data_IF_711373482824
#
_entry.id   IF_711373482824
#
_cell.length_a   1.000
_cell.length_b   1.000
_cell.length_c   1.000
_cell.angle_alpha   90.00
_cell.angle_beta   90.00
_cell.angle_gamma   90.00
#
_symmetry.space_group_name_H-M   'P 1'
#
loop_
_entity.id
_entity.type
_entity.pdbx_description
1 polymer ?
#
# COMPACT_ATOMS: atom_id res chain seq x y z
N UNK A 1 -0.28 2.62 -28.02
CA UNK A 1 0.52 2.53 -26.43
C UNK A 1 -0.40 2.59 -25.50
N UNK A 2 -0.46 1.74 -24.87
CA UNK A 2 -1.26 1.97 -23.11
C UNK A 2 -1.22 3.45 -22.94
N UNK A 3 -1.88 3.53 -22.73
CA UNK A 3 -1.81 5.12 -21.48
C UNK A 3 -1.41 4.37 -20.12
N UNK A 4 -0.45 4.76 -19.33
CA UNK A 4 -0.01 3.95 -18.25
C UNK A 4 -1.17 4.54 -17.43
N UNK A 5 -2.04 3.74 -17.19
CA UNK A 5 -3.31 3.85 -16.13
C UNK A 5 -2.56 4.20 -14.68
N UNK A 6 -3.27 4.78 -13.72
CA UNK A 6 -2.72 5.55 -12.52
C UNK A 6 -2.71 4.10 -11.64
N UNK A 7 -1.37 4.38 -10.84
CA UNK A 7 -1.06 3.36 -10.12
C UNK A 7 -2.80 2.69 -9.35
N UNK A 8 -2.82 1.51 -9.23
CA UNK A 8 -3.84 1.27 -7.67
C UNK A 8 -3.29 0.88 -6.70
N UNK A 9 -2.81 1.51 -5.67
CA UNK A 9 -2.38 1.25 -4.69
C UNK A 9 -3.20 0.42 -4.12
N UNK A 10 -4.59 0.32 -3.62
CA UNK A 10 -5.07 -1.06 -3.26
C UNK A 10 -4.37 -2.31 -3.43
N UNK A 11 -4.63 -2.45 -4.98
CA UNK A 11 -3.95 -3.84 -5.97
C UNK A 11 -2.47 -4.18 -5.69
N UNK A 12 -1.71 -2.36 -5.48
CA UNK A 12 -0.61 -3.20 -5.70
C UNK A 12 -0.26 -3.51 -3.64
N UNK A 13 -1.44 -2.62 -2.87
CA UNK A 13 -1.34 -3.31 -1.43
C UNK A 13 -1.55 -4.98 -1.10
N UNK A 14 -2.68 -5.20 -2.16
CA UNK A 14 -3.35 -6.38 -2.32
C UNK A 14 -2.10 -7.30 -2.35
N UNK A 15 -1.29 -7.34 -3.66
CA UNK A 15 0.23 -8.22 -4.29
C UNK A 15 1.17 -7.94 -2.96
N UNK A 16 1.27 -6.74 -2.40
CA UNK A 16 2.59 -6.87 -1.36
C UNK A 16 2.32 -7.77 -0.34
N UNK A 17 0.91 -7.49 0.29
CA UNK A 17 0.25 -8.52 1.27
C UNK A 17 0.77 -9.71 1.05
N UNK A 18 0.04 -10.20 0.05
CA UNK A 18 -0.01 -11.95 -0.62
C UNK A 18 1.27 -12.43 -0.35
N UNK A 19 1.97 -11.71 -1.51
CA UNK A 19 3.40 -12.11 -1.87
C UNK A 19 4.56 -11.97 -0.37
N UNK A 20 4.35 -11.07 0.21
CA UNK A 20 5.78 -10.62 1.35
C UNK A 20 5.26 -10.92 2.19
N UNK A 21 3.96 -10.96 2.71
CA UNK A 21 3.64 -10.71 4.22
C UNK A 21 2.64 -11.82 4.76
N UNK A 22 1.67 -12.14 3.76
CA UNK A 22 0.69 -12.77 4.14
C UNK A 22 1.03 -14.69 5.03
N UNK A 23 2.17 -15.46 4.74
CA UNK A 23 2.90 -16.52 5.46
C UNK A 23 3.24 -16.12 6.75
N UNK A 24 3.74 -14.69 6.90
CA UNK A 24 4.27 -14.33 8.39
C UNK A 24 2.91 -13.70 8.76
N UNK A 25 1.75 -13.35 8.49
CA UNK A 25 0.95 -12.49 9.16
C UNK A 25 0.15 -14.31 9.88
N UNK A 26 -0.22 -14.61 8.98
CA UNK A 26 -0.45 -16.20 9.02
C UNK A 26 -0.47 -16.91 10.51
N UNK A 27 1.47 -17.09 10.23
CA UNK A 27 2.18 -17.48 11.43
C UNK A 27 2.39 -16.85 12.39
N UNK A 28 1.98 -15.52 12.61
CA UNK A 28 2.59 -14.79 14.07
C UNK A 28 1.07 -14.54 14.32
N UNK A 29 -0.15 -14.86 13.66
CA UNK A 29 -1.92 -14.89 14.68
C UNK A 29 -1.78 -13.07 14.98
N UNK A 30 -1.44 -11.85 13.47
CA UNK A 30 -1.80 -11.00 13.27
C UNK A 30 -2.91 -9.98 13.61
N UNK A 31 -3.03 -9.83 14.31
CA UNK A 31 -4.58 -9.36 14.43
C UNK A 31 -4.96 -8.11 14.19
N UNK A 32 -4.10 -7.05 13.22
CA UNK A 32 -4.43 -6.12 12.36
C UNK A 32 -3.07 -5.96 12.06
N UNK A 33 -3.41 -4.77 10.49
CA UNK A 33 -2.46 -4.38 10.23
C UNK A 33 -2.64 -2.94 10.18
N UNK A 34 -1.47 -1.84 10.28
CA UNK A 34 -1.16 -0.80 10.70
C UNK A 34 -0.26 0.00 9.16
N UNK A 35 -1.03 0.73 8.13
CA UNK A 35 -0.39 1.24 6.79
C UNK A 35 -0.52 2.62 7.09
N UNK A 36 1.06 3.12 7.38
CA UNK A 36 0.96 4.51 6.92
C UNK A 36 1.11 5.03 5.31
N UNK A 37 0.22 6.23 5.23
CA UNK A 37 0.05 6.08 3.46
C UNK A 37 0.56 7.41 3.78
N UNK A 38 1.18 8.48 2.55
CA UNK A 38 1.29 9.56 2.26
C UNK A 38 -0.43 9.90 1.69
N UNK A 39 -1.24 11.17 1.30
CA UNK A 39 -2.45 11.19 1.06
C UNK A 39 -2.83 11.60 -0.61
N UNK A 40 -1.66 10.82 -1.80
CA UNK A 40 -2.04 11.26 -2.82
C UNK A 40 -2.69 10.47 -3.60
N UNK A 41 -2.80 11.48 -4.80
CA UNK A 41 -2.90 10.58 -6.21
C UNK A 41 -4.50 9.49 -5.73
N UNK A 42 -4.01 7.97 -6.18
CA UNK A 42 -5.85 7.35 -5.70
C UNK A 42 -5.32 6.67 -4.71
N UNK A 43 -4.49 6.84 -3.63
CA UNK A 43 -4.76 6.37 -2.33
C UNK A 43 -4.94 7.51 -1.18
N UNK A 44 -5.65 8.78 -1.72
CA UNK A 44 -6.60 9.94 -1.13
C UNK A 44 -7.55 9.49 0.02
N UNK A 45 -7.38 9.89 1.21
CA UNK A 45 -8.37 9.78 2.35
C UNK A 45 -9.56 10.38 2.47
N UNK A 46 -9.46 11.14 1.25
CA UNK A 46 -10.94 12.00 0.69
C UNK A 46 -11.65 10.91 -0.45
N UNK A 47 -10.89 10.27 -1.05
CA UNK A 47 -11.54 9.24 -1.83
C UNK A 47 -11.74 8.15 -1.43
N UNK A 48 -13.04 7.34 -2.28
CA UNK A 48 -13.79 6.06 -1.51
C UNK A 48 -13.43 4.73 -2.46
N UNK A 49 -12.86 5.31 -3.80
CA UNK A 49 -12.11 3.51 -3.72
C UNK A 49 -11.36 3.63 -3.94
N UNK A 50 -10.20 3.54 -3.29
CA UNK A 50 -9.45 3.44 -2.20
C UNK A 50 -9.64 2.17 -0.90
N UNK A 51 -11.04 3.08 -0.30
CA UNK A 51 -11.70 2.41 0.66
C UNK A 51 -12.23 1.62 0.69
N UNK A 52 -12.83 1.24 -0.50
CA UNK A 52 -13.67 0.16 -1.17
C UNK A 52 -12.71 -1.06 -1.78
N UNK A 53 -11.88 -0.28 -2.48
CA UNK A 53 -10.50 -1.82 -2.40
C UNK A 53 -9.93 -2.12 -1.25
N UNK A 54 -9.62 -1.21 -0.63
CA UNK A 54 -9.45 -1.54 0.81
C UNK A 54 -10.59 -2.53 1.53
N UNK A 55 -11.52 -2.28 1.45
CA UNK A 55 -12.87 -3.14 1.86
C UNK A 55 -12.87 -4.74 1.19
N UNK A 56 -12.48 -4.62 0.06
CA UNK A 56 -12.61 -6.14 -0.77
C UNK A 56 -11.05 -7.00 -0.50
N UNK A 57 -10.02 -5.90 -0.31
CA UNK A 57 -8.77 -6.88 -0.04
C UNK A 57 -8.85 -7.34 1.68
N UNK A 58 -9.64 -6.74 2.74
CA UNK A 58 -9.50 -6.94 3.91
C UNK A 58 -10.78 -8.51 4.54
N UNK A 59 -11.53 -8.22 2.93
CA UNK A 59 -12.41 -9.28 3.17
C UNK A 59 -11.83 -10.71 2.83
N UNK A 60 -10.83 -10.45 2.20
CA UNK A 60 -10.50 -11.50 0.99
C UNK A 60 -9.54 -12.12 2.11
N UNK A 61 -8.22 -11.37 2.93
CA UNK A 61 -7.43 -11.51 3.98
C UNK A 61 -7.86 -12.22 5.33
N UNK A 62 -8.94 -11.70 5.70
CA UNK A 62 -9.77 -11.61 7.11
C UNK A 62 -8.94 -11.13 8.49
N UNK A 63 -8.16 -10.20 7.64
CA UNK A 63 -7.53 -9.36 8.81
C UNK A 63 -8.03 -7.62 8.66
N UNK A 64 -7.97 -7.26 9.96
CA UNK A 64 -8.13 -5.90 10.02
C UNK A 64 -7.04 -4.91 9.48
N UNK A 65 -7.18 -3.49 8.83
CA UNK A 65 -6.15 -2.84 8.14
C UNK A 65 -6.61 -1.56 8.66
N UNK A 66 -5.79 -1.04 9.62
CA UNK A 66 -6.06 0.67 9.68
C UNK A 66 -5.03 1.66 8.77
N UNK A 67 -5.59 2.04 8.23
CA UNK A 67 -5.00 3.46 7.72
C UNK A 67 -4.50 4.46 8.36
N UNK A 68 -3.56 4.90 8.45
CA UNK A 68 -3.12 6.43 8.76
C UNK A 68 -2.64 7.10 7.73
N UNK A 69 -2.84 8.50 7.51
CA UNK A 69 -2.72 9.13 6.60
C UNK A 69 -2.20 10.34 7.29
N UNK A 70 -0.56 10.57 6.46
CA UNK A 70 0.37 11.72 6.66
C UNK A 70 -0.69 12.86 6.14
N UNK A 71 -0.85 14.04 6.75
CA UNK A 71 -1.69 15.47 6.34
C UNK A 71 -0.71 15.93 4.95
N UNK A 72 -1.59 17.00 4.46
CA UNK A 72 -0.54 17.43 3.03
C UNK A 72 0.74 18.19 3.59
N UNK A 73 1.78 17.74 3.06
CA UNK A 73 3.09 18.64 3.36
C UNK A 73 3.60 18.01 4.58
N UNK A 74 3.29 16.64 5.27
CA UNK A 74 3.97 15.71 6.47
C UNK A 74 4.30 15.03 6.29
N UNK A 75 4.78 14.15 4.59
CA UNK A 75 5.44 13.08 4.05
C UNK A 75 6.68 13.21 4.80
N UNK A 76 7.56 14.38 4.58
CA UNK A 76 8.81 14.23 5.11
C UNK A 76 9.04 13.27 6.76
N UNK A 77 7.87 13.32 7.44
CA UNK A 77 7.47 12.42 8.53
C UNK A 77 7.23 10.51 8.38
N UNK A 78 6.99 10.43 7.41
CA UNK A 78 7.02 9.24 6.53
C UNK A 78 7.90 8.36 6.93
N UNK A 79 7.92 7.32 7.58
CA UNK A 79 9.56 6.43 7.87
C UNK A 79 10.30 6.31 6.86
N UNK A 80 9.58 5.79 5.43
CA UNK A 80 10.19 5.44 4.07
C UNK A 80 11.07 6.37 3.64
N UNK A 81 10.56 7.65 3.67
CA UNK A 81 11.41 8.84 3.23
C UNK A 81 13.07 9.00 3.52
N UNK A 82 13.62 8.51 4.78
CA UNK A 82 14.19 8.28 5.26
C UNK A 82 15.13 7.30 5.60
N UNK A 83 14.26 6.03 6.35
CA UNK A 83 14.55 5.14 5.92
C UNK A 83 15.12 3.72 4.90
N UNK A 84 13.95 4.11 3.86
CA UNK A 84 14.43 3.30 3.07
C UNK A 84 15.24 3.89 1.63
N UNK A 85 14.66 4.97 0.87
CA UNK A 85 14.73 5.53 -0.14
C UNK A 85 15.99 6.50 -0.64
N UNK A 86 16.95 6.55 0.67
CA UNK A 86 18.37 7.28 0.37
C UNK A 86 19.32 5.94 0.55
N UNK A 87 18.40 4.62 0.95
CA UNK A 87 19.30 3.71 0.61
C UNK A 87 19.12 2.72 -0.68
N UNK A 88 17.89 3.05 -1.31
CA UNK A 88 17.85 2.25 -2.85
C UNK A 88 18.25 3.36 -3.62
N UNK A 89 18.09 4.86 -3.81
CA UNK A 89 19.12 5.69 -4.37
C UNK A 89 20.43 5.62 -4.17
N UNK A 90 21.14 5.14 -3.31
CA UNK A 90 22.10 4.46 -3.21
C UNK A 90 22.73 3.22 -3.51
N UNK A 91 22.08 2.44 -3.49
CA UNK A 91 22.14 1.07 -4.48
C UNK A 91 21.88 1.24 -6.00
N UNK A 92 21.42 2.37 -6.59
CA UNK A 92 21.01 2.56 -7.29
C UNK A 92 22.21 3.73 -8.37
N UNK A 93 23.33 4.16 -7.80
CA UNK A 93 24.24 5.08 -7.61
C UNK A 93 25.28 4.75 -9.03
N UNK A 94 25.18 5.77 -9.48
CA UNK A 94 26.42 5.72 -10.68
C UNK A 94 25.67 4.44 -11.75
N UNK A 95 24.60 4.14 -12.28
CA UNK A 95 24.15 3.16 -12.99
C UNK A 95 23.25 3.60 -13.89
N UNK A 96 23.37 3.57 -15.19
CA UNK A 96 22.46 3.97 -16.52
C UNK A 96 21.40 2.94 -16.65
N UNK A 97 20.10 3.15 -16.12
CA UNK A 97 19.00 2.03 -16.15
C UNK A 97 18.58 2.16 -17.86
N UNK A 98 18.89 0.69 -18.17
CA UNK A 98 19.23 0.28 -19.44
C UNK A 98 17.31 -0.59 -20.20
N UNK A 99 17.29 -1.20 -18.72
CA UNK A 99 15.69 -2.10 -19.04
C UNK A 99 14.81 -1.85 -17.19
N UNK A 100 14.09 -2.50 -17.37
CA UNK A 100 13.13 -2.98 -15.88
C UNK A 100 14.14 -3.61 -14.97
N UNK A 101 14.87 -4.98 -16.10
CA UNK A 101 15.53 -5.74 -15.03
C UNK A 101 16.20 -5.05 -14.45
N UNK A 102 17.18 -4.21 -14.73
CA UNK A 102 18.24 -3.76 -14.22
C UNK A 102 18.21 -2.94 -12.78
N UNK A 103 16.75 -2.20 -12.95
CA UNK A 103 16.40 -1.29 -12.39
C UNK A 103 15.94 -2.31 -10.68
N UNK A 104 14.71 -3.21 -11.48
CA UNK A 104 14.62 -4.37 -10.08
C UNK A 104 15.81 -4.94 -9.43
N UNK A 105 16.80 -5.22 -10.25
CA UNK A 105 18.09 -5.99 -9.44
C UNK A 105 19.37 -4.96 -9.03
N UNK A 106 19.24 -3.68 -9.37
CA UNK A 106 19.55 -2.79 -8.34
C UNK A 106 18.66 -2.15 -7.10
N UNK A 107 17.63 -1.98 -7.10
CA UNK A 107 16.54 -1.71 -5.71
C UNK A 107 16.99 -3.20 -4.85
N UNK A 108 16.32 -4.59 -5.15
CA UNK A 108 16.90 -5.66 -4.58
C UNK A 108 18.42 -5.44 -3.65
N UNK A 109 19.42 -4.66 -4.11
CA UNK A 109 20.82 -5.00 -3.52
C UNK A 109 20.44 -3.80 -2.43
N UNK A 110 19.35 -2.96 -2.03
CA UNK A 110 19.32 -2.17 -1.15
C UNK A 110 19.10 -3.42 0.66
N UNK A 111 20.30 -3.06 1.08
CA UNK A 111 20.38 -3.41 2.47
C UNK A 111 21.34 -2.79 3.30
N UNK A 112 21.19 -2.51 5.11
CA UNK A 112 21.30 -1.95 5.72
C UNK A 112 22.22 -3.06 6.66
N UNK A 113 23.72 -2.40 7.54
CA UNK A 113 23.98 -3.47 8.36
C UNK A 113 22.99 -3.58 9.73
N UNK A 114 22.07 -2.90 9.77
CA UNK A 114 21.21 -2.39 10.59
C UNK A 114 19.71 -3.72 10.36
N UNK A 115 19.97 -4.00 9.35
CA UNK A 115 19.16 -5.48 8.98
C UNK A 115 18.06 -5.02 7.88
N UNK A 116 17.54 -3.65 7.29
CA UNK A 116 17.13 -3.30 6.56
C UNK A 116 17.27 -4.17 5.05
N UNK A 117 16.59 -4.87 4.64
CA UNK A 117 16.51 -5.25 3.04
C UNK A 117 15.29 -5.53 2.40
N UNK A 118 15.50 -4.91 0.94
CA UNK A 118 14.40 -4.38 0.24
C UNK A 118 14.31 -5.99 -0.71
N UNK A 119 12.60 -5.97 -1.07
CA UNK A 119 12.29 -6.92 -2.07
C UNK A 119 11.35 -6.28 -2.87
N UNK A 120 11.61 -6.38 -3.99
CA UNK A 120 11.27 -5.62 -5.39
C UNK A 120 10.63 -6.65 -6.66
N UNK A 121 9.21 -6.46 -6.62
CA UNK A 121 8.58 -6.86 -7.91
C UNK A 121 7.89 -5.93 -8.96
N UNK A 122 8.37 -6.11 -9.60
CA UNK A 122 7.81 -6.00 -11.23
C UNK A 122 6.34 -6.19 -11.23
N UNK A 123 5.35 -5.78 -11.28
CA UNK A 123 3.75 -6.00 -11.27
C UNK A 123 3.44 -5.00 -12.89
N UNK A 124 3.22 -6.54 -13.36
CA UNK A 124 2.93 -6.51 -15.26
C UNK A 124 1.37 -6.51 -15.15
N UNK A 125 0.84 -5.35 -14.61
CA UNK A 125 -1.03 -5.59 -14.65
C UNK A 125 -1.37 -4.09 -15.68
N UNK A 126 -2.49 -4.40 -15.80
CA UNK A 126 -3.04 -3.06 -16.50
C UNK A 126 -3.80 -2.90 -15.48
N UNK A 127 -3.89 -1.37 -14.97
CA UNK A 127 -4.91 -0.65 -14.29
C UNK A 127 -5.76 0.28 -14.72
N UNK A 128 -7.29 -0.16 -14.42
CA UNK A 128 -8.27 0.56 -15.82
C UNK A 128 -8.81 2.04 -15.06
N UNK A 129 -8.68 3.07 -15.52
CA UNK A 129 -8.27 4.25 -15.07
C UNK A 129 -9.97 4.65 -15.10
N UNK A 130 -10.39 5.81 -14.67
CA UNK A 130 -12.02 6.23 -14.43
C UNK A 130 -12.96 5.36 -13.58
N UNK A 131 -12.18 4.34 -12.97
CA UNK A 131 -13.22 3.31 -11.88
C UNK A 131 -14.06 4.30 -10.75
N UNK A 132 -15.35 4.28 -11.04
CA UNK A 132 -16.41 4.85 -10.13
C UNK A 132 -17.00 3.97 -8.70
N UNK A 133 -16.94 4.65 -7.63
CA UNK A 133 -16.82 3.90 -6.48
C UNK A 133 -18.24 3.16 -6.85
N UNK A 134 -18.69 1.59 -5.82
CA UNK A 134 -19.93 1.13 -6.50
C UNK A 134 -20.65 2.23 -5.61
N UNK A 135 -22.22 2.30 -6.23
CA UNK A 135 -23.29 2.37 -5.65
C UNK A 135 -24.02 1.85 -4.27
N UNK A 136 -24.49 3.16 -3.79
CA UNK A 136 -24.25 2.20 -2.06
C UNK A 136 -22.82 1.36 -1.15
N UNK A 137 -21.84 2.00 -1.83
CA UNK A 137 -21.04 1.58 -0.80
C UNK A 137 -20.56 2.33 0.33
N UNK A 138 -21.42 3.84 0.22
CA UNK A 138 -20.65 5.22 1.34
C UNK A 138 -21.53 4.49 2.19
N UNK A 139 -22.61 3.63 2.28
CA UNK A 139 -24.05 4.00 3.25
C UNK A 139 -23.73 1.84 3.58
N UNK A 140 -23.27 1.38 2.94
CA UNK A 140 -23.11 -0.39 3.67
C UNK A 140 -21.56 -0.27 4.27
N UNK A 141 -20.49 0.33 4.00
CA UNK A 141 -18.98 0.49 4.28
C UNK A 141 -18.81 0.09 5.56
N UNK A 142 -17.92 -0.95 5.68
CA UNK A 142 -17.66 -1.43 7.60
C UNK A 142 -16.40 -0.92 7.63
N UNK A 143 -16.15 0.82 7.40
CA UNK A 143 -15.14 1.16 7.71
C UNK A 143 -15.46 2.14 8.62
N UNK A 144 -14.62 2.24 9.82
CA UNK A 144 -14.44 3.11 11.41
C UNK A 144 -13.47 3.86 11.24
N UNK A 145 -14.13 5.10 11.04
CA UNK A 145 -12.86 6.47 11.32
C UNK A 145 -12.81 6.77 12.79
N UNK A 146 -11.28 6.77 13.38
CA UNK A 146 -10.87 7.07 14.56
C UNK A 146 -11.17 8.60 14.92
N UNK A 147 -11.71 7.81 15.96
CA UNK A 147 -11.71 9.36 16.90
C UNK A 147 -10.89 10.71 17.18
N UNK A 148 -10.01 10.34 16.71
CA UNK A 148 -8.66 11.92 16.42
C UNK A 148 -7.93 11.76 14.84
N UNK A 149 -8.37 12.31 14.41
CA UNK A 149 -7.70 13.32 12.77
C UNK A 149 -8.72 11.90 12.06
N UNK A 150 -9.87 12.10 12.22
CA UNK A 150 -11.21 10.72 11.21
C UNK A 150 -10.97 11.40 9.80
N UNK A 151 -10.43 12.39 9.70
CA UNK A 151 -10.60 12.15 7.89
C UNK A 151 -9.50 11.99 7.30
N UNK A 152 -8.30 11.68 8.08
CA UNK A 152 -7.43 10.68 7.71
C UNK A 152 -6.83 9.35 8.55
N UNK A 153 -7.51 8.87 9.13
CA UNK A 153 -7.52 7.81 9.65
C UNK A 153 -8.75 7.09 9.91
N UNK A 154 -8.71 5.68 9.64
CA UNK A 154 -9.87 5.00 9.45
C UNK A 154 -9.17 2.95 9.53
N UNK A 155 -10.28 2.81 10.26
CA UNK A 155 -10.31 1.31 10.02
C UNK A 155 -10.91 0.33 8.94
N UNK A 156 -10.84 -0.20 8.34
CA UNK A 156 -11.27 -1.30 7.89
C UNK A 156 -11.35 -3.04 8.22
N UNK A 157 -12.16 -2.89 8.71
CA UNK A 157 -12.94 -4.29 9.01
C UNK A 157 -13.51 -5.60 8.77
N UNK A 158 -12.94 -6.56 8.24
CA UNK A 158 -13.21 -7.77 7.85
C UNK A 158 -15.19 -7.97 7.56
N UNK A 159 -15.81 -8.35 6.92
CA UNK A 159 -17.39 -8.36 6.32
C UNK A 159 -17.69 -9.69 7.09
N UNK A 160 -16.99 -10.79 6.84
CA UNK A 160 -17.66 -11.60 7.37
C UNK A 160 -16.11 -12.78 7.73
N UNK A 161 -17.09 -13.47 8.90
CA UNK A 161 -16.16 -14.38 9.78
C UNK A 161 -14.82 -15.31 8.72
N UNK A 162 -13.84 -15.02 10.08
CA UNK A 162 -12.69 -16.35 9.51
C UNK A 162 -13.30 -17.65 9.45
N UNK A 163 -13.37 -18.16 8.32
CA UNK A 163 -13.42 -19.44 8.33
C UNK A 163 -12.48 -20.39 8.73
#
# INVERSE_FOLDING_TARGET
MPTSGDLDHAKCLEYIIEKCFKSRMLAERTPSILILCDGGGSNSSRHYLFKEDLQKLVDEIGIEIRIAHYPPYCSKYNPIEHRLFPHVTRACQGVVFKNMQIVKELMEKTETRKGLKATVQIVDKVYETGRKVAEGFKENMKIVFDEVLPAWNYRVIPSGQVI
#
